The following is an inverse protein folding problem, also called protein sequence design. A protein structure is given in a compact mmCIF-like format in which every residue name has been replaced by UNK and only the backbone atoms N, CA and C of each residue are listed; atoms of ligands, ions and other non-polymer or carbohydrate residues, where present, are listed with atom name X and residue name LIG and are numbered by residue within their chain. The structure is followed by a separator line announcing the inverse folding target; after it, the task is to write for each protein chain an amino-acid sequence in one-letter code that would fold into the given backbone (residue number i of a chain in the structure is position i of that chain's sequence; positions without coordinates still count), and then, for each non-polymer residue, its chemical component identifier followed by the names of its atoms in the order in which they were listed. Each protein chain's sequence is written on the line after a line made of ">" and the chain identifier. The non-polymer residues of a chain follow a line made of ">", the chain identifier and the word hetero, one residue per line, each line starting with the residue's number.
data_IF_685880852195
#
_entry.id   IF_685880852195
#
_cell.length_a   1.000
_cell.length_b   1.000
_cell.length_c   1.000
_cell.angle_alpha   90.00
_cell.angle_beta   90.00
_cell.angle_gamma   90.00
#
_symmetry.space_group_name_H-M   'P 1'
#
loop_
_entity.id
_entity.type
_entity.pdbx_description
1 polymer ?
#
# COMPACT_ATOMS: atom_id res chain seq x y z
N UNK A 1 -28.77 -9.80 3.80
CA UNK A 1 -28.26 -11.03 2.82
C UNK A 1 -29.41 -11.71 2.13
N UNK A 2 -29.67 -12.71 3.25
CA UNK A 2 -30.91 -13.46 2.63
C UNK A 2 -32.39 -12.66 2.19
N UNK A 3 -32.81 -11.62 3.40
CA UNK A 3 -33.63 -10.85 2.73
C UNK A 3 -33.54 -10.37 1.13
N UNK A 4 -32.39 -9.81 1.10
CA UNK A 4 -31.87 -8.52 0.05
C UNK A 4 -32.21 -9.92 -1.56
N UNK A 5 -31.63 -11.12 -1.21
CA UNK A 5 -31.75 -12.27 -2.34
C UNK A 5 -33.31 -12.72 -2.68
N UNK A 6 -33.62 -12.67 -1.56
CA UNK A 6 -35.12 -13.15 -1.50
C UNK A 6 -36.07 -11.73 -2.64
N UNK A 7 -35.99 -10.69 -2.16
CA UNK A 7 -36.24 -9.70 -2.82
C UNK A 7 -36.16 -9.52 -4.02
N UNK A 8 -34.97 -10.09 -4.59
CA UNK A 8 -34.28 -9.77 -6.05
C UNK A 8 -34.66 -11.28 -6.35
N UNK A 9 -35.21 -12.08 -5.94
CA UNK A 9 -35.46 -13.63 -6.60
C UNK A 9 -34.28 -14.67 -6.52
N UNK A 10 -33.24 -14.27 -5.95
CA UNK A 10 -31.96 -14.85 -6.38
C UNK A 10 -31.69 -16.10 -4.74
N UNK A 11 -32.83 -16.08 -4.41
CA UNK A 11 -32.57 -16.87 -3.25
C UNK A 11 -32.78 -17.97 -3.44
N UNK A 12 -32.07 -19.53 -2.75
CA UNK A 12 -32.59 -20.64 -3.27
C UNK A 12 -32.16 -21.21 -1.48
N UNK A 13 -33.62 -22.33 -1.48
CA UNK A 13 -33.38 -22.85 -0.31
C UNK A 13 -32.26 -23.61 -0.52
N UNK A 14 -31.70 -23.78 1.00
CA UNK A 14 -30.60 -24.76 1.63
C UNK A 14 -29.51 -23.49 1.35
N UNK A 15 -28.77 -22.69 0.44
CA UNK A 15 -28.30 -21.72 0.27
C UNK A 15 -27.37 -21.52 1.15
N UNK A 16 -25.99 -21.76 1.77
CA UNK A 16 -25.18 -21.04 2.45
C UNK A 16 -24.77 -19.52 2.56
N UNK A 17 -24.59 -18.71 3.98
CA UNK A 17 -24.43 -17.73 4.31
C UNK A 17 -22.90 -17.26 2.98
N UNK A 18 -21.78 -18.48 3.39
CA UNK A 18 -20.92 -18.44 3.05
C UNK A 18 -20.07 -19.66 3.20
N UNK A 19 -19.76 -20.25 2.03
CA UNK A 19 -19.04 -21.53 1.88
C UNK A 19 -17.68 -21.15 1.81
N UNK A 20 -17.00 -21.98 2.72
CA UNK A 20 -15.59 -22.50 3.01
C UNK A 20 -14.60 -21.45 1.97
N UNK A 21 -14.88 -22.05 0.42
CA UNK A 21 -13.77 -21.62 -0.45
C UNK A 21 -13.77 -20.05 -0.52
N UNK A 22 -15.04 -19.37 -0.54
CA UNK A 22 -15.13 -17.82 -0.12
C UNK A 22 -14.28 -17.43 1.15
N UNK A 23 -14.35 -17.80 2.27
CA UNK A 23 -13.86 -17.84 3.53
C UNK A 23 -12.14 -17.30 3.06
N UNK A 24 -11.73 -17.97 2.57
CA UNK A 24 -10.77 -18.88 2.51
C UNK A 24 -10.18 -17.77 1.26
N UNK A 25 -11.07 -16.93 0.21
CA UNK A 25 -10.81 -16.54 -0.84
C UNK A 25 -10.12 -16.51 -2.17
N UNK A 26 -10.21 -17.61 -2.36
CA UNK A 26 -10.35 -18.42 -3.59
C UNK A 26 -10.94 -17.76 -4.27
N UNK A 27 -10.30 -16.96 -5.34
CA UNK A 27 -10.99 -16.62 -6.65
C UNK A 27 -11.16 -17.40 -7.92
N UNK A 28 -12.52 -17.82 -8.05
CA UNK A 28 -12.58 -18.33 -8.95
C UNK A 28 -13.60 -18.25 -9.89
N UNK A 29 -13.68 -17.99 -10.99
CA UNK A 29 -14.60 -16.85 -12.02
C UNK A 29 -16.21 -17.90 -12.76
N UNK A 30 -15.67 -19.04 -12.46
CA UNK A 30 -17.03 -20.12 -12.70
C UNK A 30 -18.00 -20.20 -11.34
N UNK A 31 -17.77 -19.85 -9.83
CA UNK A 31 -18.16 -19.48 -9.00
C UNK A 31 -19.01 -18.62 -8.93
N UNK A 32 -20.04 -18.51 -9.51
CA UNK A 32 -21.05 -17.72 -9.25
C UNK A 32 -22.23 -17.41 -8.48
N UNK A 33 -22.48 -18.68 -7.97
CA UNK A 33 -24.08 -19.01 -6.97
C UNK A 33 -23.77 -20.06 -5.67
N UNK A 34 -22.06 -19.95 -5.15
CA UNK A 34 -21.99 -21.10 -4.33
C UNK A 34 -22.54 -20.56 -3.21
N UNK A 35 -22.48 -19.26 -2.76
CA UNK A 35 -23.52 -18.88 -1.74
C UNK A 35 -23.82 -17.58 -1.75
N UNK A 36 -24.85 -17.17 -0.62
CA UNK A 36 -25.09 -15.70 -0.56
C UNK A 36 -24.19 -14.39 -0.57
N UNK A 37 -23.01 -14.63 -0.05
CA UNK A 37 -22.18 -13.58 -0.35
C UNK A 37 -21.90 -13.31 -1.90
N UNK A 38 -21.34 -14.28 -2.56
CA UNK A 38 -21.16 -14.19 -3.99
C UNK A 38 -21.99 -14.15 -4.94
N UNK A 39 -23.26 -14.51 -4.80
CA UNK A 39 -23.98 -13.95 -5.57
C UNK A 39 -24.39 -12.32 -4.98
N UNK A 40 -24.27 -11.80 -4.01
CA UNK A 40 -24.53 -10.54 -3.59
C UNK A 40 -23.44 -9.55 -4.50
N UNK A 41 -22.15 -10.12 -3.82
CA UNK A 41 -20.85 -9.71 -4.80
C UNK A 41 -20.83 -9.21 -5.96
N UNK A 42 -21.65 -10.10 -6.91
CA UNK A 42 -21.86 -10.13 -8.47
C UNK A 42 -22.95 -9.40 -8.80
N UNK A 43 -23.83 -8.83 -7.64
CA UNK A 43 -24.85 -7.83 -8.36
C UNK A 43 -24.45 -6.46 -8.50
N UNK A 44 -25.30 -6.13 -10.09
CA UNK A 44 -24.39 -4.39 -10.58
C UNK A 44 -24.46 -3.84 -9.70
N UNK A 45 -25.32 -3.53 -8.63
CA UNK A 45 -25.11 -2.54 -7.77
C UNK A 45 -23.93 -2.61 -6.60
N UNK A 46 -24.05 -3.87 -6.16
CA UNK A 46 -22.56 -4.16 -5.37
C UNK A 46 -21.28 -3.83 -6.20
N UNK A 47 -21.32 -4.26 -7.30
CA UNK A 47 -20.28 -3.87 -8.45
C UNK A 47 -19.85 -2.45 -8.77
N UNK A 48 -21.17 -1.76 -8.95
CA UNK A 48 -20.94 -0.38 -9.36
C UNK A 48 -20.56 0.34 -7.94
N UNK A 49 -20.86 -0.10 -6.45
CA UNK A 49 -20.43 0.36 -5.67
C UNK A 49 -18.93 0.99 -5.18
N UNK A 50 -18.81 2.42 -5.22
CA UNK A 50 -17.31 2.48 -5.24
C UNK A 50 -17.21 2.45 -3.77
N UNK A 51 -15.89 2.72 -3.38
CA UNK A 51 -15.68 2.60 -1.91
C UNK A 51 -15.43 3.92 -1.43
N UNK A 52 -15.75 4.65 -0.01
CA UNK A 52 -15.71 6.12 0.36
C UNK A 52 -14.46 6.55 0.18
N UNK A 53 -13.73 6.32 0.28
CA UNK A 53 -12.74 6.55 -0.26
C UNK A 53 -12.22 7.24 -1.72
N UNK A 54 -12.63 6.57 -2.27
CA UNK A 54 -12.65 6.53 -4.31
C UNK A 54 -13.79 7.73 -4.06
N UNK A 55 -14.91 7.67 -3.82
CA UNK A 55 -15.87 8.50 -3.67
C UNK A 55 -15.22 10.43 -3.10
N UNK A 56 -14.45 10.06 -2.40
CA UNK A 56 -14.36 11.21 -1.52
C UNK A 56 -12.81 11.72 -2.12
N UNK A 57 -12.02 11.37 -2.63
CA UNK A 57 -10.95 11.19 -3.36
C UNK A 57 -11.56 12.02 -4.84
N UNK A 58 -11.88 10.82 -5.65
CA UNK A 58 -12.01 11.43 -7.08
C UNK A 58 -13.15 12.47 -7.19
N UNK A 59 -14.55 12.21 -6.91
CA UNK A 59 -15.55 13.14 -7.34
C UNK A 59 -15.32 14.34 -6.19
N UNK A 60 -14.77 14.10 -5.17
CA UNK A 60 -15.29 15.69 -4.47
C UNK A 60 -14.57 16.19 -4.30
N UNK A 61 -12.87 16.22 -4.22
CA UNK A 61 -12.06 17.14 -4.71
C UNK A 61 -10.63 16.52 -5.84
N UNK A 62 -10.90 15.84 -6.59
CA UNK A 62 -10.40 15.96 -7.87
C UNK A 62 -8.79 15.23 -7.09
N UNK A 63 -8.68 14.57 -5.89
CA UNK A 63 -7.01 14.37 -6.04
C UNK A 63 -6.98 12.66 -6.37
N UNK A 64 -5.82 12.43 -6.54
CA UNK A 64 -4.93 11.16 -6.93
C UNK A 64 -4.77 10.31 -5.96
N UNK A 65 -5.16 9.25 -6.06
CA UNK A 65 -4.85 8.09 -4.86
C UNK A 65 -3.81 6.96 -5.43
N UNK A 66 -2.50 7.06 -4.39
CA UNK A 66 -1.64 6.26 -4.89
C UNK A 66 -2.01 5.32 -4.01
N UNK A 67 -1.84 3.82 -4.28
CA UNK A 67 -1.99 2.37 -3.81
C UNK A 67 -0.58 2.33 -3.46
N UNK A 68 -0.38 1.87 -2.52
CA UNK A 68 1.16 1.30 -2.11
C UNK A 68 0.63 -0.52 -1.69
N UNK A 69 1.73 -1.45 -2.01
CA UNK A 69 1.20 -3.10 -1.62
C UNK A 69 1.85 -2.60 -0.01
N UNK A 70 1.06 -3.82 0.83
CA UNK A 70 0.75 -4.29 1.98
C UNK A 70 2.45 -4.85 2.26
N UNK A 71 2.71 -4.42 3.65
CA UNK A 71 4.20 -4.57 4.23
C UNK A 71 5.19 -3.89 3.28
N UNK A 72 5.15 -3.06 2.59
CA UNK A 72 6.58 -2.53 1.64
C UNK A 72 6.73 -1.02 2.37
N UNK A 73 6.93 -0.48 3.37
CA UNK A 73 7.14 0.50 4.18
C UNK A 73 8.16 1.17 3.59
N UNK A 74 9.50 0.95 2.80
CA UNK A 74 10.42 1.47 2.38
C UNK A 74 9.68 1.83 0.72
N UNK A 75 8.30 1.88 0.27
CA UNK A 75 8.29 2.21 -0.72
C UNK A 75 7.25 3.87 -0.71
N UNK A 76 7.06 3.68 0.49
CA UNK A 76 6.03 4.92 1.18
C UNK A 76 7.59 6.29 1.69
N UNK A 77 7.46 7.17 0.68
CA UNK A 77 9.21 7.99 1.34
C UNK A 77 8.57 8.64 2.75
N UNK A 78 7.48 8.72 3.05
CA UNK A 78 6.64 9.26 4.40
C UNK A 78 7.40 8.59 5.66
N UNK A 79 7.67 7.49 5.72
CA UNK A 79 8.38 6.56 6.51
C UNK A 79 9.91 7.10 6.83
N UNK A 80 10.04 7.34 5.80
CA UNK A 80 11.96 8.16 6.18
C UNK A 80 12.02 9.31 6.64
N UNK A 81 11.18 10.08 6.39
CA UNK A 81 10.74 11.67 6.60
C UNK A 81 10.15 11.58 7.83
N UNK A 82 8.91 10.68 8.90
CA UNK A 82 9.10 10.07 10.05
C UNK A 82 10.03 9.71 10.98
N UNK A 83 10.98 8.59 10.16
CA UNK A 83 12.22 8.44 10.78
C UNK A 83 13.37 9.58 11.26
N UNK A 84 13.70 10.91 10.26
CA UNK A 84 14.37 11.66 10.35
C UNK A 84 14.03 12.61 11.63
N UNK A 85 12.47 12.71 11.26
CA UNK A 85 11.95 13.99 12.22
C UNK A 85 12.21 13.11 13.96
N UNK A 86 11.74 12.11 13.99
CA UNK A 86 11.62 11.21 15.23
C UNK A 86 13.21 11.28 15.80
N UNK A 87 14.42 10.94 14.77
CA UNK A 87 15.82 11.25 14.99
C UNK A 87 15.86 12.50 15.85
N UNK A 88 15.43 13.83 14.95
CA UNK A 88 15.65 15.02 15.61
C UNK A 88 15.01 15.42 16.92
N UNK A 89 13.95 14.76 17.25
CA UNK A 89 13.16 14.97 18.56
C UNK A 89 13.57 14.21 19.51
N UNK A 90 14.37 13.08 19.36
CA UNK A 90 15.12 11.95 20.11
C UNK A 90 16.11 12.75 20.88
N UNK A 91 17.03 13.43 19.91
CA UNK A 91 18.34 14.37 20.17
C UNK A 91 17.98 15.33 20.97
N UNK A 92 16.55 15.96 20.84
CA UNK A 92 16.43 17.49 21.63
C UNK A 92 15.54 17.57 22.27
N UNK A 93 14.97 16.19 22.89
CA UNK A 93 13.73 16.11 23.78
C UNK A 93 14.18 15.22 25.02
N UNK A 94 13.56 15.77 26.28
CA UNK A 94 13.98 14.94 27.66
C UNK A 94 12.84 13.78 27.36
N UNK A 95 11.71 13.45 26.66
CA UNK A 95 11.24 13.20 26.42
C UNK A 95 9.72 13.08 27.78
N UNK A 96 9.46 14.49 27.67
CA UNK A 96 8.17 14.93 29.00
C UNK A 96 7.18 15.03 27.74
N UNK A 97 6.32 15.11 28.22
CA UNK A 97 4.70 15.90 27.41
C UNK A 97 4.80 16.77 26.57
N UNK A 98 5.13 18.24 27.36
CA UNK A 98 5.29 19.71 27.35
C UNK A 98 6.55 19.77 26.32
N UNK A 99 7.64 19.03 26.48
CA UNK A 99 8.49 18.95 25.31
C UNK A 99 8.65 18.45 24.48
N UNK A 100 7.82 17.41 24.26
CA UNK A 100 7.45 16.79 22.83
C UNK A 100 6.51 17.50 21.98
N UNK A 101 5.68 18.26 22.85
CA UNK A 101 4.56 19.48 22.43
C UNK A 101 5.72 20.62 21.46
N UNK A 102 6.22 20.94 21.94
CA UNK A 102 7.22 21.80 21.64
C UNK A 102 7.94 21.18 20.52
N UNK A 103 8.50 19.67 20.97
CA UNK A 103 9.87 19.79 19.76
C UNK A 103 9.50 19.16 18.42
N UNK A 104 7.96 18.53 18.60
CA UNK A 104 7.79 17.69 17.54
C UNK A 104 7.31 18.46 15.99
N UNK A 105 6.76 20.04 16.59
CA UNK A 105 6.53 20.92 15.11
C UNK A 105 7.74 21.34 14.72
N UNK A 106 9.45 21.36 16.00
CA UNK A 106 10.43 22.20 15.41
C UNK A 106 11.52 20.81 14.52
N UNK A 107 11.22 19.39 14.84
CA UNK A 107 11.42 18.60 14.19
C UNK A 107 10.99 18.10 12.85
N UNK A 108 9.77 18.53 12.78
CA UNK A 108 9.16 18.50 11.23
C UNK A 108 9.54 19.28 10.00
N UNK A 109 9.80 20.55 10.87
CA UNK A 109 10.06 21.86 10.11
C UNK A 109 11.67 21.51 9.85
N UNK A 110 12.66 21.09 10.40
CA UNK A 110 14.10 20.61 10.10
C UNK A 110 14.52 19.84 9.39
N UNK A 111 13.49 18.91 8.71
CA UNK A 111 13.14 18.22 7.26
C UNK A 111 13.14 19.02 6.36
N UNK A 112 14.25 19.55 5.73
CA UNK A 112 14.51 20.40 4.02
C UNK A 112 13.63 19.88 3.24
N UNK A 113 13.51 20.22 2.50
CA UNK A 113 12.64 20.01 0.89
C UNK A 113 13.42 19.36 0.12
N UNK A 114 14.92 19.39 0.42
CA UNK A 114 16.01 18.53 -0.94
C UNK A 114 15.96 17.43 -0.17
N UNK A 115 15.76 16.57 1.20
CA UNK A 115 16.16 15.41 2.18
C UNK A 115 14.88 14.51 1.93
N UNK A 116 13.26 15.67 1.58
CA UNK A 116 12.24 14.48 1.06
C UNK A 116 12.20 14.37 -0.18
N UNK A 117 12.85 15.24 -1.02
CA UNK A 117 13.11 14.66 -2.64
C UNK A 117 14.16 13.95 -2.51
N UNK A 118 15.04 13.91 -1.52
CA UNK A 118 16.25 12.53 -1.64
C UNK A 118 15.18 11.26 -1.17
N UNK A 119 14.55 11.43 -0.10
CA UNK A 119 13.71 10.18 0.52
C UNK A 119 13.04 9.57 -0.73
N UNK A 120 11.87 10.59 -1.25
CA UNK A 120 11.29 10.11 -2.75
C UNK A 120 11.49 9.39 -4.00
N UNK A 121 13.20 9.80 -4.26
CA UNK A 121 13.71 9.21 -5.17
C UNK A 121 14.38 7.75 -4.60
N UNK A 122 14.90 7.87 -3.54
CA UNK A 122 15.07 6.38 -2.83
C UNK A 122 13.73 5.43 -2.94
N UNK A 123 12.50 5.73 -2.56
CA UNK A 123 11.09 5.26 -2.77
C UNK A 123 11.62 4.65 -3.87
N UNK A 124 11.41 5.30 -5.35
CA UNK A 124 11.29 4.74 -6.61
C UNK A 124 12.71 4.01 -7.34
N UNK A 125 13.81 3.97 -6.31
CA UNK A 125 14.65 2.75 -6.45
C UNK A 125 13.93 2.05 -6.10
N UNK A 126 13.41 1.52 -4.84
CA UNK A 126 13.11 0.34 -4.79
C UNK A 126 11.73 -0.15 -5.63
N UNK A 127 10.96 0.70 -5.83
CA UNK A 127 9.81 0.28 -6.81
C UNK A 127 10.75 -0.33 -8.36
N UNK A 128 11.28 0.53 -8.93
CA UNK A 128 12.15 -0.17 -9.89
C UNK A 128 12.71 -1.19 -9.86
N UNK A 129 13.46 -1.69 -8.57
CA UNK A 129 14.11 -3.11 -8.33
C UNK A 129 13.27 -3.83 -8.49
N UNK A 130 12.00 -4.04 -7.36
CA UNK A 130 10.97 -5.07 -7.24
C UNK A 130 10.16 -5.05 -9.06
N UNK A 131 9.85 -3.74 -10.07
CA UNK A 131 9.48 -4.14 -11.02
C UNK A 131 10.52 -4.94 -11.74
N UNK A 132 11.49 -5.13 -11.61
CA UNK A 132 12.44 -6.03 -12.23
C UNK A 132 12.76 -6.94 -11.71
N UNK A 133 12.08 -7.73 -11.03
CA UNK A 133 12.29 -8.64 -9.63
C UNK A 133 12.97 -9.09 -9.12
N UNK A 134 14.32 -8.08 -8.44
CA UNK A 134 14.73 -8.07 -7.90
C UNK A 134 14.45 -7.91 -6.40
N UNK A 135 14.08 -8.35 -5.36
CA UNK A 135 13.85 -7.96 -3.94
C UNK A 135 14.24 -8.37 -2.43
N UNK A 136 13.89 -7.74 -1.19
CA UNK A 136 14.94 -8.86 -0.07
C UNK A 136 16.09 -7.95 0.07
N UNK A 137 17.07 -8.72 0.63
CA UNK A 137 18.21 -7.68 0.73
C UNK A 137 19.22 -7.59 -0.66
N UNK A 138 18.98 -8.38 -1.43
CA UNK A 138 19.22 -7.88 -2.97
C UNK A 138 19.14 -6.43 -3.10
N UNK A 139 17.96 -6.25 -3.01
CA UNK A 139 17.43 -4.77 -3.91
C UNK A 139 17.54 -4.10 -2.81
N UNK A 140 17.78 -4.36 -0.75
CA UNK A 140 18.22 -3.34 -0.07
C UNK A 140 20.47 -2.90 -0.57
N UNK A 141 20.92 -4.24 -1.38
CA UNK A 141 22.23 -3.99 -1.18
C UNK A 141 22.62 -3.34 -2.60
N UNK A 142 21.67 -3.38 -3.92
CA UNK A 142 21.52 -2.82 -4.48
C UNK A 142 21.10 -1.19 -4.85
N UNK A 143 20.23 -1.22 -3.74
CA UNK A 143 19.83 0.30 -3.36
C UNK A 143 21.08 0.77 -3.11
N UNK A 144 21.83 0.57 -2.15
CA UNK A 144 22.14 0.98 -1.08
C UNK A 144 24.03 1.23 -2.31
N UNK A 145 24.09 -0.10 -3.12
CA UNK A 145 25.72 0.08 -3.82
C UNK A 145 25.45 1.42 -5.02
N UNK A 146 24.34 1.16 -5.20
CA UNK A 146 24.17 2.10 -7.20
C UNK A 146 23.21 3.33 -6.34
N UNK A 147 23.88 4.09 -5.04
CA UNK A 147 23.27 5.36 -4.95
C UNK A 147 23.18 6.46 -5.42
N UNK A 148 24.82 6.75 -6.03
CA UNK A 148 25.02 7.62 -6.83
C UNK A 148 24.05 7.69 -8.45
N UNK A 149 23.94 6.66 -8.95
CA UNK A 149 23.69 6.84 -10.27
C UNK A 149 21.92 7.33 -9.71
N UNK A 150 21.83 7.78 -11.33
CA UNK A 150 20.03 7.95 -11.00
C UNK A 150 19.30 6.90 -11.03
N UNK A 151 19.47 5.79 -11.74
CA UNK A 151 18.65 4.41 -12.00
C UNK A 151 20.15 3.21 -11.74
N UNK A 152 19.37 2.09 -11.92
CA UNK A 152 20.18 0.89 -11.59
C UNK A 152 20.35 0.51 -12.83
N UNK A 153 21.41 0.40 -13.67
CA UNK A 153 22.02 0.26 -15.33
C UNK A 153 21.09 -1.29 -15.91
N UNK A 154 20.71 -1.36 -17.03
CA UNK A 154 20.44 -2.58 -16.89
C UNK A 154 20.91 -3.91 -16.99
N UNK A 155 22.28 -3.82 -17.30
CA UNK A 155 23.07 -5.43 -17.28
C UNK A 155 23.37 -5.68 -15.51
N UNK A 156 23.23 -4.44 -14.37
CA UNK A 156 23.95 -4.86 -13.35
C UNK A 156 22.16 -5.52 -13.23
N UNK A 157 21.16 -5.05 -13.66
CA UNK A 157 19.67 -5.79 -13.10
C UNK A 157 19.84 -7.67 -13.74
N UNK A 158 20.45 -7.68 -14.65
CA UNK A 158 20.35 -9.15 -15.36
C UNK A 158 21.27 -9.35 -14.79
N UNK A 159 22.63 -9.44 -14.08
CA UNK A 159 23.53 -9.65 -13.43
C UNK A 159 22.69 -10.18 -11.72
N UNK A 160 21.88 -9.52 -11.20
CA UNK A 160 21.36 -9.45 -9.99
C UNK A 160 20.44 -10.53 -10.10
N UNK A 161 20.25 -10.52 -11.03
CA UNK A 161 18.46 -11.88 -11.08
C UNK A 161 19.11 -13.35 -11.50
N UNK A 162 20.60 -12.94 -11.77
CA UNK A 162 20.68 -14.20 -12.06
C UNK A 162 21.70 -14.72 -10.60
N UNK A 163 21.38 -14.25 -9.57
CA UNK A 163 22.16 -14.87 -8.62
C UNK A 163 21.27 -15.33 -7.51
N UNK A 164 20.30 -16.36 -8.13
CA UNK A 164 19.27 -17.07 -7.04
C UNK A 164 20.04 -18.33 -6.92
#
# INVERSE_FOLDING_TARGET
>A
MKQVLIERGLWKNGLNADCQLCKDKVDDITRIDCCARRIISLQPDFLAQKSALEEAILHSTGHLCIFYPKFHCELNFIERYWGAAKRYARENCDYSWSSLQRVVPVALESVDTIMIRKFARKAWRYMDLYRNGITGKLAEYAAKKYKSHRCIPDYVLVELNKVE
#
